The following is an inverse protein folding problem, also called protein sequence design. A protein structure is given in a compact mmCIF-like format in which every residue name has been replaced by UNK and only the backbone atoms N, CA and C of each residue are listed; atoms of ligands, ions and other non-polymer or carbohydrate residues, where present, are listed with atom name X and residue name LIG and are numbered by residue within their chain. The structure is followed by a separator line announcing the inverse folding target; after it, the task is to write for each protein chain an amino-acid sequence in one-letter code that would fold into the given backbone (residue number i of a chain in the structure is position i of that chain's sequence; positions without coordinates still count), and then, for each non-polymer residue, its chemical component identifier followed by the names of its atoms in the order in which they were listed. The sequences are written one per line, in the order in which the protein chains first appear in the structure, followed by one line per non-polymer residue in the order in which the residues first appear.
data_IF_644414927134
#
_entry.id   IF_644414927134
#
_cell.length_a   1.000
_cell.length_b   1.000
_cell.length_c   1.000
_cell.angle_alpha   90.00
_cell.angle_beta   90.00
_cell.angle_gamma   90.00
#
_symmetry.space_group_name_H-M   'P 1'
#
loop_
_entity.id
_entity.type
_entity.pdbx_description
1 polymer ?
#
# COMPACT_ATOMS: atom_id res chain seq x y z
N UNK A 1 10.87 12.92 42.77
CA UNK A 1 11.59 12.31 42.59
C UNK A 1 11.76 12.59 41.09
N UNK A 2 12.60 13.28 40.49
CA UNK A 2 12.80 13.44 39.11
C UNK A 2 14.39 12.66 38.86
N UNK A 3 14.44 11.90 37.38
CA UNK A 3 15.74 11.00 37.21
C UNK A 3 16.42 11.99 36.54
N UNK A 4 17.74 11.57 37.32
CA UNK A 4 18.80 12.57 36.41
C UNK A 4 19.16 12.23 34.89
N UNK A 5 19.52 13.08 34.07
CA UNK A 5 20.19 12.93 32.82
C UNK A 5 20.85 12.38 32.43
N UNK A 6 20.97 11.53 32.14
CA UNK A 6 21.88 10.24 31.39
C UNK A 6 22.74 11.62 30.31
N UNK A 7 24.13 12.25 29.96
CA UNK A 7 24.64 12.65 28.88
C UNK A 7 26.03 11.74 28.94
N UNK A 8 25.69 10.73 27.50
CA UNK A 8 26.22 9.84 27.08
C UNK A 8 27.64 10.67 26.12
N UNK A 9 28.85 10.29 26.92
CA UNK A 9 30.02 11.87 25.94
C UNK A 9 30.38 10.20 25.06
N UNK A 10 30.62 10.54 23.84
CA UNK A 10 31.12 9.69 22.98
C UNK A 10 32.71 9.39 23.35
N UNK A 11 33.23 7.81 23.10
CA UNK A 11 34.43 7.47 23.56
C UNK A 11 35.48 7.38 22.19
N UNK A 12 36.43 8.03 21.91
CA UNK A 12 37.25 8.98 21.34
C UNK A 12 38.42 7.73 21.19
N UNK A 13 38.35 6.36 20.84
CA UNK A 13 40.05 5.93 20.77
C UNK A 13 40.79 6.71 19.70
N UNK A 14 41.74 7.51 20.02
CA UNK A 14 42.86 7.61 18.92
C UNK A 14 44.01 6.49 19.07
N UNK A 15 43.93 6.19 17.99
CA UNK A 15 44.87 5.26 17.79
C UNK A 15 45.89 5.57 16.51
N UNK A 16 46.85 6.10 17.27
CA UNK A 16 48.32 6.64 16.52
C UNK A 16 48.53 6.60 15.00
N UNK A 17 48.10 7.52 14.37
CA UNK A 17 49.77 8.00 13.47
C UNK A 17 50.17 6.83 12.84
N UNK A 18 49.67 6.89 11.39
CA UNK A 18 51.04 6.49 10.35
C UNK A 18 50.56 7.33 9.17
N UNK A 19 51.08 8.38 8.57
CA UNK A 19 51.82 9.19 7.34
C UNK A 19 50.97 10.02 6.72
N UNK A 20 50.76 11.26 7.09
CA UNK A 20 51.04 12.19 6.34
C UNK A 20 51.67 12.33 5.04
N UNK A 21 50.81 12.14 3.84
CA UNK A 21 51.16 12.87 2.89
C UNK A 21 49.88 11.83 1.64
N UNK A 22 48.99 13.16 1.03
CA UNK A 22 48.32 13.84 -0.35
C UNK A 22 46.71 14.21 0.66
N UNK A 23 46.79 15.33 0.42
CA UNK A 23 45.51 16.15 0.10
C UNK A 23 44.79 16.07 -0.86
N UNK A 24 43.64 15.62 -0.57
CA UNK A 24 42.19 15.59 -1.17
C UNK A 24 41.14 14.65 -0.77
N UNK A 25 40.44 14.99 0.30
CA UNK A 25 39.21 14.29 -0.06
C UNK A 25 37.60 15.14 0.75
N UNK A 26 37.21 15.18 -0.59
CA UNK A 26 36.16 16.03 -0.79
C UNK A 26 35.29 15.61 0.66
N UNK A 27 34.25 16.58 1.15
CA UNK A 27 33.31 15.84 1.64
C UNK A 27 32.15 15.37 1.80
N UNK A 28 32.08 14.21 2.32
CA UNK A 28 30.91 13.63 2.10
C UNK A 28 29.41 13.93 2.59
N UNK A 29 29.02 14.67 1.84
CA UNK A 29 27.68 15.59 1.52
C UNK A 29 26.60 14.17 1.72
N UNK A 30 25.73 14.65 2.70
CA UNK A 30 24.80 13.71 2.97
C UNK A 30 24.11 13.39 1.67
N UNK A 31 23.51 12.22 1.04
CA UNK A 31 23.00 11.67 -0.08
C UNK A 31 21.74 12.33 -0.04
N UNK A 32 21.17 12.13 1.03
CA UNK A 32 20.05 12.59 1.49
C UNK A 32 19.21 14.32 1.40
N UNK A 33 20.42 15.20 1.55
CA UNK A 33 20.19 16.12 1.09
C UNK A 33 20.80 16.55 -0.27
N UNK A 34 21.47 16.07 -1.04
CA UNK A 34 21.33 16.40 -2.76
C UNK A 34 20.97 16.01 -3.50
N UNK A 35 20.12 15.10 -2.82
CA UNK A 35 18.20 15.17 -3.72
C UNK A 35 17.38 15.47 -3.34
N UNK A 36 17.34 16.83 -2.39
CA UNK A 36 16.42 17.65 -2.06
C UNK A 36 16.48 18.95 -3.33
N UNK A 37 17.34 19.47 -3.93
CA UNK A 37 17.77 20.73 -4.47
C UNK A 37 17.13 20.24 -5.91
N UNK A 38 16.09 20.89 -6.57
CA UNK A 38 15.07 21.27 -7.51
C UNK A 38 15.33 20.31 -9.17
N UNK A 39 16.08 19.02 -8.53
CA UNK A 39 15.57 18.32 -9.72
C UNK A 39 14.50 17.01 -9.54
N UNK A 40 14.45 16.79 -8.45
CA UNK A 40 12.52 15.78 -8.29
C UNK A 40 11.31 16.79 -8.78
N UNK A 41 11.01 18.21 -8.87
CA UNK A 41 10.09 18.38 -9.93
C UNK A 41 9.33 18.13 -10.61
N UNK A 42 10.08 17.61 -11.71
CA UNK A 42 9.98 17.11 -12.75
C UNK A 42 10.60 15.57 -13.45
N UNK A 43 9.00 14.45 -12.59
CA UNK A 43 9.94 12.87 -12.94
C UNK A 43 9.25 13.19 -14.29
N UNK A 44 10.25 12.35 -15.53
CA UNK A 44 10.04 12.17 -16.79
C UNK A 44 8.67 11.78 -16.77
N UNK A 45 7.55 11.34 -17.55
CA UNK A 45 6.28 10.82 -17.45
C UNK A 45 6.10 8.89 -18.06
N UNK A 46 7.56 8.44 -17.71
CA UNK A 46 8.08 7.45 -17.63
C UNK A 46 7.89 6.76 -16.47
N UNK A 47 8.28 7.23 -15.58
CA UNK A 47 8.89 7.14 -13.95
C UNK A 47 7.42 7.19 -13.53
N UNK A 48 6.38 8.14 -13.75
CA UNK A 48 5.19 8.40 -12.94
C UNK A 48 4.61 7.23 -13.32
N UNK A 49 4.61 6.69 -14.84
CA UNK A 49 3.70 5.60 -15.59
C UNK A 49 4.22 3.94 -15.44
N UNK A 50 4.32 3.90 -14.44
CA UNK A 50 4.98 2.27 -14.16
C UNK A 50 3.65 1.34 -14.35
N UNK A 51 3.69 0.14 -14.82
CA UNK A 51 2.72 -0.41 -15.33
C UNK A 51 2.22 -1.25 -14.50
N UNK A 52 3.27 -1.65 -13.05
CA UNK A 52 2.40 -1.98 -11.89
C UNK A 52 2.18 -0.83 -10.84
N UNK A 53 2.58 0.33 -11.09
CA UNK A 53 1.36 1.19 -10.11
C UNK A 53 0.13 1.60 -10.82
N UNK A 54 0.08 1.51 -12.66
CA UNK A 54 -1.29 1.90 -12.90
C UNK A 54 -1.97 0.56 -12.35
N UNK A 55 -1.29 -0.51 -12.49
CA UNK A 55 -2.24 -2.09 -12.16
C UNK A 55 -2.61 -1.47 -10.13
N UNK A 56 -1.62 -1.48 -10.12
CA UNK A 56 -2.30 -1.44 -8.44
C UNK A 56 -2.71 -0.69 -7.94
N UNK A 57 -2.85 0.58 -8.53
CA UNK A 57 -3.91 1.67 -8.46
C UNK A 57 -5.24 1.15 -8.69
N UNK A 58 -5.39 0.51 -10.05
CA UNK A 58 -6.63 -0.06 -10.57
C UNK A 58 -7.24 -1.19 -9.74
N UNK A 59 -6.15 -2.16 -9.13
CA UNK A 59 -6.53 -2.68 -7.83
C UNK A 59 -7.39 -2.05 -6.88
N UNK A 60 -7.00 -1.51 -6.35
CA UNK A 60 -7.01 -0.50 -5.17
C UNK A 60 -8.42 0.07 -5.55
N UNK A 61 -8.28 1.00 -6.48
CA UNK A 61 -9.97 1.70 -7.04
C UNK A 61 -11.42 0.28 -6.65
N UNK A 62 -10.93 -0.85 -7.04
CA UNK A 62 -11.87 -1.84 -7.20
C UNK A 62 -12.16 -2.65 -6.07
N UNK A 63 -11.29 -2.56 -5.42
CA UNK A 63 -11.06 -2.76 -3.77
C UNK A 63 -12.27 -1.64 -3.18
N UNK A 64 -11.81 -0.55 -2.81
CA UNK A 64 -12.41 0.57 -2.22
C UNK A 64 -14.00 0.65 -3.20
N UNK A 65 -14.64 0.57 -4.60
CA UNK A 65 -15.71 0.35 -4.67
C UNK A 65 -16.57 -0.70 -4.35
N UNK A 66 -15.93 -2.25 -3.90
CA UNK A 66 -16.58 -3.03 -3.39
C UNK A 66 -16.75 -3.13 -2.16
N UNK A 67 -15.63 -2.38 -1.66
CA UNK A 67 -15.70 -2.20 0.20
C UNK A 67 -17.08 -1.19 0.46
N UNK A 68 -16.98 -0.61 -0.29
CA UNK A 68 -18.19 0.88 -0.03
C UNK A 68 -19.50 0.69 -0.71
N UNK A 69 -19.61 -0.94 -0.65
CA UNK A 69 -21.11 -1.19 -1.67
C UNK A 69 -21.60 -1.70 -1.03
N UNK A 70 -22.91 -1.64 -0.47
CA UNK A 70 -23.82 -2.11 0.54
C UNK A 70 -24.60 -3.17 -0.23
N UNK A 71 -24.37 -3.25 -1.62
CA UNK A 71 -25.46 -4.64 -2.71
C UNK A 71 -24.03 -4.70 -3.88
N UNK A 72 -23.96 -6.23 -4.45
CA UNK A 72 -23.26 -6.51 -5.38
C UNK A 72 -23.22 -5.69 -6.57
N UNK A 73 -22.08 -5.20 -6.79
CA UNK A 73 -21.92 -4.67 -8.45
C UNK A 73 -21.58 -5.66 -9.08
N UNK A 74 -21.92 -4.88 -10.80
CA UNK A 74 -22.09 -5.35 -11.88
C UNK A 74 -20.58 -5.13 -12.11
N UNK A 75 -19.88 -6.07 -13.20
CA UNK A 75 -18.91 -5.36 -13.64
C UNK A 75 -18.38 -4.65 -14.71
N UNK A 76 -19.81 -4.14 -15.23
CA UNK A 76 -19.89 -2.89 -16.05
C UNK A 76 -20.30 -1.61 -15.37
N UNK A 77 -20.44 -2.00 -14.13
CA UNK A 77 -19.97 -0.65 -13.08
C UNK A 77 -18.98 -0.38 -12.76
N UNK A 78 -18.00 -1.78 -12.61
CA UNK A 78 -16.57 -1.27 -12.24
C UNK A 78 -15.91 -0.94 -13.40
N UNK A 79 -16.06 -0.96 -14.36
CA UNK A 79 -15.40 -0.81 -15.63
C UNK A 79 -15.17 0.19 -16.22
N UNK A 80 -16.66 1.39 -15.49
CA UNK A 80 -17.13 2.58 -15.69
C UNK A 80 -16.12 3.82 -14.93
N UNK A 81 -15.42 2.67 -13.91
CA UNK A 81 -14.28 3.48 -12.96
C UNK A 81 -13.16 3.45 -13.18
N UNK A 82 -12.69 2.73 -14.47
CA UNK A 82 -11.30 2.66 -15.17
C UNK A 82 -10.89 2.87 -16.26
N UNK A 83 -9.86 2.40 -16.81
CA UNK A 83 -9.54 3.29 -18.51
C UNK A 83 -10.50 2.26 -19.15
N UNK A 84 -10.75 2.38 -20.16
CA UNK A 84 -11.68 1.52 -21.01
C UNK A 84 -10.42 0.56 -21.99
N UNK A 85 -9.30 0.61 -21.76
CA UNK A 85 -8.82 -0.70 -22.55
C UNK A 85 -8.24 -1.63 -20.63
N UNK A 86 -8.82 -1.58 -19.72
CA UNK A 86 -8.75 -2.14 -18.45
C UNK A 86 -9.27 -3.83 -18.74
N UNK A 87 -8.68 -4.79 -18.14
CA UNK A 87 -8.87 -6.01 -18.07
C UNK A 87 -9.79 -6.16 -16.72
N UNK A 88 -10.92 -5.74 -16.41
CA UNK A 88 -11.76 -5.96 -15.31
C UNK A 88 -11.95 -7.45 -14.83
N UNK A 89 -11.93 -8.17 -15.52
CA UNK A 89 -12.27 -9.56 -14.92
C UNK A 89 -11.20 -10.60 -14.44
N UNK A 90 -9.94 -9.97 -15.37
CA UNK A 90 -8.41 -10.20 -14.50
C UNK A 90 -8.29 -9.44 -13.63
N UNK A 91 -8.42 -8.17 -13.81
CA UNK A 91 -8.21 -7.51 -12.17
C UNK A 91 -9.12 -8.05 -10.94
N UNK A 92 -10.39 -8.24 -11.27
CA UNK A 92 -11.22 -8.75 -10.55
C UNK A 92 -10.82 -10.48 -10.02
N UNK A 93 -10.52 -11.19 -10.72
CA UNK A 93 -9.46 -12.87 -10.00
C UNK A 93 -8.55 -12.34 -9.94
N UNK A 94 -7.71 -11.34 -9.51
CA UNK A 94 -6.76 -11.42 -8.97
C UNK A 94 -6.73 -10.73 -7.84
N UNK A 95 -7.85 -9.68 -7.64
CA UNK A 95 -8.39 -9.18 -6.13
C UNK A 95 -9.35 -10.65 -5.43
N UNK A 96 -9.45 -11.22 -5.99
CA UNK A 96 -9.85 -12.55 -5.58
C UNK A 96 -9.10 -13.33 -4.54
N UNK A 97 -7.84 -13.13 -5.79
CA UNK A 97 -6.62 -14.42 -5.37
C UNK A 97 -6.08 -13.47 -4.05
N UNK A 98 -6.15 -12.23 -3.99
CA UNK A 98 -5.68 -11.88 -2.63
C UNK A 98 -6.38 -11.72 -1.59
N UNK A 99 -7.80 -12.10 -1.93
CA UNK A 99 -8.49 -11.66 -0.36
C UNK A 99 -9.20 -13.16 0.13
N UNK A 100 -8.56 -14.63 -0.94
CA UNK A 100 -8.70 -16.03 -0.53
C UNK A 100 -8.50 -16.09 0.44
N UNK A 101 -7.25 -16.15 0.81
CA UNK A 101 -6.75 -16.53 2.55
C UNK A 101 -6.99 -15.38 3.83
N UNK A 102 -8.18 -14.86 3.22
CA UNK A 102 -8.45 -13.71 4.92
C UNK A 102 -9.91 -13.85 5.00
N UNK A 103 -10.14 -12.94 5.67
CA UNK A 103 -11.42 -13.41 7.07
C UNK A 103 -12.63 -12.54 6.02
N UNK A 104 -12.71 -11.90 5.04
CA UNK A 104 -13.78 -11.70 3.88
C UNK A 104 -12.92 -12.37 2.60
N UNK A 105 -13.91 -12.75 2.02
CA UNK A 105 -13.58 -12.88 0.31
C UNK A 105 -14.41 -12.32 -0.85
N UNK A 106 -13.80 -11.92 -1.81
CA UNK A 106 -14.79 -11.32 -2.81
C UNK A 106 -15.19 -12.47 -3.83
N UNK A 107 -16.43 -12.92 -3.51
CA UNK A 107 -17.37 -13.51 -4.57
C UNK A 107 -18.24 -13.22 -5.69
N UNK A 108 -18.67 -14.03 -6.77
CA UNK A 108 -19.61 -13.51 -7.73
C UNK A 108 -21.19 -14.66 -6.78
N UNK A 109 -22.11 -13.26 -6.79
CA UNK A 109 -23.14 -13.76 -6.64
C UNK A 109 -24.39 -13.27 -7.80
N UNK A 110 -25.04 -14.10 -8.69
CA UNK A 110 -26.28 -13.51 -10.11
C UNK A 110 -25.02 -12.93 -11.02
N UNK A 111 -23.82 -13.06 -11.11
CA UNK A 111 -23.06 -12.50 -12.50
C UNK A 111 -22.63 -11.10 -11.61
N UNK A 112 -23.10 -10.72 -10.26
CA UNK A 112 -21.54 -9.62 -9.43
C UNK A 112 -21.13 -9.56 -9.01
N UNK A 113 -20.24 -8.96 -8.42
CA UNK A 113 -19.48 -8.81 -6.90
C UNK A 113 -19.50 -8.37 -6.46
N UNK A 114 -19.33 -8.80 -4.71
CA UNK A 114 -19.04 -8.59 -3.51
C UNK A 114 -18.25 -9.05 -2.21
N UNK A 115 -17.93 -8.15 -1.60
CA UNK A 115 -17.00 -9.05 -0.34
C UNK A 115 -18.59 -9.63 0.45
N UNK A 116 -17.79 -10.90 0.73
CA UNK A 116 -18.74 -11.82 2.25
C UNK A 116 -17.60 -11.97 3.02
N UNK A 117 -17.94 -12.55 4.33
CA UNK A 117 -17.29 -13.06 5.21
C UNK A 117 -16.76 -14.61 4.57
N UNK A 118 -15.41 -14.81 4.92
CA UNK A 118 -15.01 -16.18 4.86
C UNK A 118 -15.78 -17.62 5.06
N UNK A 119 -16.42 -18.25 4.68
CA UNK A 119 -16.81 -19.38 5.11
C UNK A 119 -16.92 -20.17 6.29
N UNK A 120 -15.54 -20.21 6.99
CA UNK A 120 -15.29 -20.68 7.71
C UNK A 120 -15.02 -19.72 9.12
N UNK A 121 -15.45 -18.15 8.92
CA UNK A 121 -15.61 -17.37 9.69
C UNK A 121 -17.45 -17.40 9.81
N UNK A 122 -17.81 -18.02 8.88
CA UNK A 122 -19.28 -17.28 8.86
C UNK A 122 -20.03 -17.78 10.24
N UNK A 123 -20.04 -18.80 10.75
CA UNK A 123 -20.15 -19.14 12.79
C UNK A 123 -20.24 -18.10 13.96
N UNK A 124 -19.10 -17.08 13.29
CA UNK A 124 -18.52 -15.82 14.34
C UNK A 124 -20.01 -14.84 14.69
N UNK A 125 -20.65 -14.40 12.97
CA UNK A 125 -21.72 -13.90 12.86
C UNK A 125 -22.70 -14.34 13.31
N UNK A 126 -23.60 -15.30 12.78
CA UNK A 126 -24.70 -15.93 12.65
C UNK A 126 -25.54 -15.36 14.22
N UNK A 127 -24.07 -15.28 15.36
CA UNK A 127 -24.96 -15.03 16.68
C UNK A 127 -25.52 -13.43 17.30
N UNK A 128 -24.76 -12.64 15.53
CA UNK A 128 -25.11 -11.35 15.84
C UNK A 128 -25.72 -10.62 14.57
N UNK A 129 -26.01 -11.00 13.96
CA UNK A 129 -27.27 -10.65 12.88
C UNK A 129 -28.48 -10.65 13.62
N UNK A 130 -28.99 -11.15 14.65
CA UNK A 130 -30.61 -10.61 15.37
C UNK A 130 -29.86 -8.83 15.86
N UNK A 131 -31.00 -8.18 15.18
CA UNK A 131 -30.98 -6.54 15.30
C UNK A 131 -30.26 -5.89 14.67
N UNK A 132 -30.48 -5.56 13.27
CA UNK A 132 -30.75 -4.44 12.59
C UNK A 132 -32.23 -4.37 12.37
N UNK A 133 -32.72 -4.10 12.89
CA UNK A 133 -34.19 -3.22 12.79
C UNK A 133 -33.98 -1.97 12.20
N UNK A 134 -34.54 -1.71 10.98
CA UNK A 134 -34.37 -0.43 10.81
C UNK A 134 -34.86 0.74 11.41
N UNK A 135 -34.70 1.62 11.99
CA UNK A 135 -35.42 2.65 12.84
C UNK A 135 -35.78 3.77 11.73
#
# INVERSE_FOLDING_TARGET
MVPPKLTVVPHRDEAEEAREDAARAEPAADASEVLAHEGWRGLPPNVGRLPSADRRDQLRILEALLFAASEPLAEQYLRAHLGSQDDVAALLEELKGFYASRGINLVRIAGKWAFRTAEDLSYLLERHATEQRRL
#
